data_IF_691689293935
#
_entry.id   IF_691689293935
#
_cell.length_a   1.000
_cell.length_b   1.000
_cell.length_c   1.000
_cell.angle_alpha   90.00
_cell.angle_beta   90.00
_cell.angle_gamma   90.00
#
_symmetry.space_group_name_H-M   'P 1'
#
loop_
_entity.id
_entity.type
_entity.pdbx_description
1 polymer ?
#
# COMPACT_ATOMS: atom_id res chain seq x y z
N UNK A 1 1.28 -12.41 5.17
CA UNK A 1 2.41 -11.92 4.76
C UNK A 1 1.65 -11.27 3.24
N UNK A 2 1.31 -11.88 2.19
CA UNK A 2 0.80 -11.36 0.77
C UNK A 2 -0.26 -10.68 0.87
N UNK A 3 -1.73 -11.25 1.34
CA UNK A 3 -2.68 -10.42 1.36
C UNK A 3 -2.54 -9.12 1.76
N UNK A 4 -2.11 -8.67 2.61
CA UNK A 4 -1.93 -7.21 3.26
C UNK A 4 -1.08 -6.25 2.20
N UNK A 5 -0.42 -6.85 1.39
CA UNK A 5 0.06 -6.13 0.01
C UNK A 5 -0.40 -6.52 -0.86
N UNK A 6 -1.76 -7.63 -1.17
CA UNK A 6 -2.53 -7.48 -2.18
C UNK A 6 -3.84 -6.37 -2.03
N UNK A 7 -4.35 -5.89 -0.89
CA UNK A 7 -5.21 -5.02 -0.40
C UNK A 7 -4.37 -3.72 -0.90
N UNK A 8 -2.99 -3.37 -0.59
CA UNK A 8 -2.49 -2.05 -1.31
C UNK A 8 -2.46 -2.00 -2.32
N UNK A 9 -2.25 -3.12 -3.35
CA UNK A 9 -1.80 -3.27 -4.73
C UNK A 9 -3.72 -3.19 -5.37
N UNK A 10 -4.51 -3.60 -5.09
CA UNK A 10 -5.62 -3.28 -5.40
C UNK A 10 -6.53 -1.77 -5.17
N UNK A 11 -6.24 -1.65 -3.94
CA UNK A 11 -6.34 -0.47 -3.09
C UNK A 11 -5.77 1.06 -4.61
N UNK A 12 -4.26 0.41 -4.78
CA UNK A 12 -3.41 1.70 -5.87
C UNK A 12 -4.03 1.43 -7.64
N UNK A 13 -4.38 0.27 -7.48
CA UNK A 13 -5.60 0.26 -8.69
C UNK A 13 -6.24 1.30 -8.89
N UNK A 14 -7.28 0.73 -7.54
CA UNK A 14 -8.62 2.11 -7.50
C UNK A 14 -8.07 3.83 -7.73
N UNK A 15 -7.15 3.44 -7.17
CA UNK A 15 -6.78 5.32 -6.88
C UNK A 15 -6.42 6.08 -8.15
N UNK A 16 -5.58 5.48 -9.06
CA UNK A 16 -5.03 5.20 -10.13
C UNK A 16 -6.01 5.26 -11.44
N UNK A 17 -7.30 4.30 -11.17
CA UNK A 17 -8.23 3.97 -12.32
C UNK A 17 -9.20 5.66 -12.00
N UNK A 18 -9.33 5.81 -11.03
CA UNK A 18 -9.90 7.12 -10.85
C UNK A 18 -9.29 8.62 -11.10
N UNK A 19 -7.98 8.15 -11.34
CA UNK A 19 -6.81 9.81 -11.60
C UNK A 19 -6.64 9.82 -10.39
N UNK A 20 -6.49 9.42 -9.13
CA UNK A 20 -6.03 10.22 -8.01
C UNK A 20 -4.57 9.70 -7.76
N UNK A 21 -3.97 11.45 -7.62
CA UNK A 21 -2.53 11.25 -7.72
C UNK A 21 -1.98 11.89 -6.59
N UNK A 22 -2.32 12.30 -5.26
CA UNK A 22 -1.80 12.46 -4.11
C UNK A 22 -2.55 11.18 -3.26
N UNK A 23 -2.17 10.29 -2.63
CA UNK A 23 -2.70 9.17 -1.78
C UNK A 23 -1.80 8.86 -0.63
N UNK A 24 -2.69 8.73 0.37
CA UNK A 24 -2.00 8.80 2.22
C UNK A 24 -2.53 6.97 1.78
N UNK A 25 -1.56 6.06 1.99
CA UNK A 25 -1.79 4.54 2.46
C UNK A 25 -1.79 4.22 3.77
N UNK A 26 -2.81 3.56 4.23
CA UNK A 26 -2.98 3.26 5.72
C UNK A 26 -3.19 1.96 6.29
N UNK A 27 -2.12 1.48 7.03
CA UNK A 27 -2.68 -0.23 7.25
C UNK A 27 -2.25 -0.64 8.41
N UNK A 28 -2.55 -1.68 8.97
CA UNK A 28 -2.39 -2.19 10.02
C UNK A 28 -1.14 -2.84 9.89
N UNK A 29 -0.33 -3.41 9.11
CA UNK A 29 0.58 -4.11 9.10
C UNK A 29 1.66 -3.16 8.49
N UNK A 30 2.51 -3.15 9.92
CA UNK A 30 3.84 -2.40 10.47
C UNK A 30 4.92 -3.43 9.19
N UNK A 31 4.95 -4.12 9.61
CA UNK A 31 5.53 -5.38 8.15
C UNK A 31 5.15 -5.13 6.46
N UNK A 32 4.24 -4.47 6.04
CA UNK A 32 3.67 -3.92 4.84
C UNK A 32 4.62 -2.81 4.53
N UNK A 33 3.95 -1.81 5.76
CA UNK A 33 5.36 -0.01 5.96
C UNK A 33 6.67 -0.31 5.35
N UNK A 34 7.28 -1.34 6.07
CA UNK A 34 8.36 -1.47 5.92
C UNK A 34 9.06 -2.52 4.44
N UNK A 35 8.50 -2.97 4.39
CA UNK A 35 8.61 -3.81 3.13
C UNK A 35 8.35 -2.60 1.63
N UNK A 36 7.49 -1.97 1.82
CA UNK A 36 7.04 -0.66 0.96
C UNK A 36 8.46 0.30 0.99
N UNK A 37 8.84 0.69 1.74
CA UNK A 37 9.58 1.42 2.34
C UNK A 37 10.87 1.07 1.76
N UNK A 38 11.37 -0.26 2.34
CA UNK A 38 12.63 -0.85 2.41
C UNK A 38 12.92 -1.04 0.60
N UNK A 39 11.63 -1.62 0.27
CA UNK A 39 12.06 -1.66 -1.48
C UNK A 39 11.79 -1.46 -2.32
N UNK A 40 12.19 -0.05 -1.83
CA UNK A 40 12.62 1.41 -2.59
C UNK A 40 14.02 0.96 -3.18
N UNK A 41 14.73 -0.08 -2.74
CA UNK A 41 16.28 -0.89 -3.10
C UNK A 41 15.81 -1.56 -4.63
N UNK A 42 16.39 -1.70 -5.60
CA UNK A 42 16.24 -2.53 -6.49
C UNK A 42 16.16 -4.01 -5.96
N UNK A 43 16.24 -4.19 -5.25
CA UNK A 43 16.50 -5.50 -4.80
C UNK A 43 15.78 -6.25 -4.00
N UNK A 44 14.29 -5.93 -4.14
CA UNK A 44 13.30 -6.61 -3.87
C UNK A 44 12.75 -8.09 -4.37
N UNK A 45 13.26 -8.94 -3.31
CA UNK A 45 13.01 -10.49 -4.07
C UNK A 45 11.56 -11.02 -4.50
N UNK A 46 10.51 -9.40 -4.12
CA UNK A 46 9.05 -10.17 -4.71
C UNK A 46 8.47 -9.11 -5.77
N UNK A 47 7.78 -9.80 -6.68
CA UNK A 47 7.23 -9.50 -8.08
C UNK A 47 6.25 -8.57 -7.79
N UNK A 48 5.40 -8.95 -6.41
CA UNK A 48 4.53 -7.92 -6.04
C UNK A 48 4.72 -6.63 -5.39
N UNK A 49 6.01 -6.57 -5.13
CA UNK A 49 6.64 -5.20 -4.05
C UNK A 49 6.66 -4.53 -5.11
N UNK A 50 7.80 -5.12 -6.39
CA UNK A 50 7.94 -4.24 -7.85
C UNK A 50 7.04 -3.44 -8.41
N UNK A 51 6.04 -4.24 -8.96
CA UNK A 51 4.87 -3.41 -9.01
C UNK A 51 4.07 -2.76 -8.28
N UNK A 52 3.90 -2.81 -6.70
CA UNK A 52 3.70 -1.70 -5.72
C UNK A 52 3.85 -0.30 -6.23
N UNK A 53 5.44 -0.51 -6.46
CA UNK A 53 6.57 0.74 -6.73
C UNK A 53 6.23 1.55 -7.31
N UNK A 54 6.17 -0.01 -8.83
CA UNK A 54 6.01 0.46 -10.07
C UNK A 54 4.76 1.62 -10.17
N UNK A 55 3.80 1.21 -9.67
CA UNK A 55 2.56 2.00 -9.46
C UNK A 55 2.76 3.14 -8.83
N UNK A 56 3.19 3.43 -7.47
CA UNK A 56 3.81 4.12 -6.29
C UNK A 56 4.36 5.20 -7.47
N UNK A 57 5.46 5.04 -8.27
CA UNK A 57 5.72 5.67 -9.64
C UNK A 57 4.81 6.76 -10.01
N UNK A 58 3.78 6.27 -10.54
CA UNK A 58 2.94 7.24 -11.05
C UNK A 58 1.99 8.35 -10.33
N UNK A 59 2.22 7.83 -9.26
CA UNK A 59 1.81 9.11 -8.24
C UNK A 59 2.35 10.61 -8.19
N UNK A 60 1.83 11.40 -7.79
CA UNK A 60 2.63 12.64 -7.51
C UNK A 60 3.07 12.85 -6.57
N UNK A 61 2.69 12.64 -5.12
CA UNK A 61 3.03 12.79 -3.64
C UNK A 61 1.73 10.67 -3.33
N UNK A 62 2.61 9.91 -2.59
CA UNK A 62 1.95 9.67 -1.93
C UNK A 62 2.98 8.96 -0.50
N UNK A 63 2.74 8.80 0.80
CA UNK A 63 2.86 8.35 2.19
C UNK A 63 1.97 7.09 2.48
N UNK A 64 3.00 6.55 3.01
CA UNK A 64 2.29 4.81 4.04
C UNK A 64 2.86 5.07 5.55
N UNK A 65 1.86 4.44 6.37
CA UNK A 65 2.12 5.17 7.64
C UNK A 65 1.28 3.57 8.35
N UNK A 66 1.50 3.20 9.15
CA UNK A 66 0.84 2.34 10.35
C UNK A 66 0.04 2.85 10.91
N UNK A 67 -1.13 2.46 10.99
CA UNK A 67 -1.94 2.80 11.80
C UNK A 67 -2.82 1.53 13.11
N UNK A 68 -2.61 1.72 14.45
CA UNK A 68 -3.30 0.77 15.26
C UNK A 68 -4.39 -0.09 15.13
N UNK A 69 -4.88 -1.40 14.93
CA UNK A 69 -6.21 -1.88 14.72
C UNK A 69 -7.03 -1.36 15.06
N UNK A 70 -6.95 -0.61 16.37
CA UNK A 70 -8.13 0.14 16.63
C UNK A 70 -8.49 1.24 15.82
N UNK A 71 -7.89 2.42 15.47
CA UNK A 71 -8.19 2.92 14.51
C UNK A 71 -8.51 2.48 13.16
N UNK A 72 -7.81 1.26 12.56
CA UNK A 72 -8.31 0.57 11.41
C UNK A 72 -9.79 0.22 11.20
N UNK A 73 -10.69 0.29 12.10
CA UNK A 73 -11.85 -0.37 12.21
C UNK A 73 -13.22 0.08 10.78
N UNK A 74 -13.19 1.29 10.61
CA UNK A 74 -13.86 1.26 9.44
C UNK A 74 -13.07 0.38 8.23
N UNK A 75 -12.17 -0.22 7.57
CA UNK A 75 -11.62 -0.76 6.96
C UNK A 75 -11.98 -2.49 6.89
N UNK A 76 -11.97 -2.62 8.60
CA UNK A 76 -11.95 -4.18 8.52
C UNK A 76 -13.40 -4.46 8.37
N UNK A 77 -14.24 -3.09 8.74
CA UNK A 77 -15.76 -3.52 8.49
C UNK A 77 -16.23 -3.40 6.95
N UNK A 78 -15.68 -3.01 6.09
CA UNK A 78 -16.02 -2.77 4.40
C UNK A 78 -15.62 -4.01 4.25
N UNK A 79 -15.21 -4.80 4.78
CA UNK A 79 -14.13 -6.18 3.82
C UNK A 79 -15.31 -7.51 4.35
N UNK A 80 -16.31 -7.22 5.02
CA UNK A 80 -17.28 -8.20 5.71
C UNK A 80 -18.49 -8.45 4.79
#
# INVERSE_FOLDING_TARGET
MDSKLWDIFDGLKLVLDRGIDRVLIQTNSLEAVNTIQEGISEDSNSALVRIIHALLKLLKQWSIQHIPREENKLADEIVK
#
